data_IF_140044862086
#
_entry.id   IF_140044862086
#
_cell.length_a   1.000
_cell.length_b   1.000
_cell.length_c   1.000
_cell.angle_alpha   90.00
_cell.angle_beta   90.00
_cell.angle_gamma   90.00
#
_symmetry.space_group_name_H-M   'P 1'
#
loop_
_entity.id
_entity.type
_entity.pdbx_description
1 polymer ?
#
# COMPACT_ATOMS: atom_id res chain seq x y z
N UNK A 1 -11.69 17.58 -29.79
CA UNK A 1 -11.22 17.11 -28.79
C UNK A 1 -12.21 16.97 -27.44
N UNK A 2 -12.68 15.73 -27.03
CA UNK A 2 -13.47 15.58 -26.05
C UNK A 2 -12.48 16.19 -24.66
N UNK A 3 -13.44 16.83 -23.48
CA UNK A 3 -12.54 17.71 -22.56
C UNK A 3 -12.40 16.73 -21.62
N UNK A 4 -11.24 16.48 -20.59
CA UNK A 4 -10.75 15.69 -20.00
C UNK A 4 -12.00 15.78 -18.76
N UNK A 5 -12.46 15.04 -18.28
CA UNK A 5 -14.04 15.12 -17.06
C UNK A 5 -12.91 14.65 -15.80
N UNK A 6 -13.03 15.77 -15.04
CA UNK A 6 -12.28 15.43 -13.66
C UNK A 6 -13.51 15.92 -12.43
N UNK A 7 -13.32 14.74 -11.12
CA UNK A 7 -14.05 14.57 -9.66
C UNK A 7 -12.64 15.20 -9.09
N UNK A 8 -13.27 16.43 -8.65
CA UNK A 8 -12.23 16.74 -7.36
C UNK A 8 -12.89 15.87 -5.72
N UNK A 9 -11.66 15.35 -4.81
CA UNK A 9 -12.56 14.78 -3.93
C UNK A 9 -11.49 15.01 -2.28
N UNK A 10 -11.64 16.00 -1.71
CA UNK A 10 -11.21 17.00 -0.94
C UNK A 10 -11.81 17.27 0.42
N UNK A 11 -11.42 17.40 1.51
CA UNK A 11 -12.58 17.59 2.64
C UNK A 11 -12.61 18.96 3.03
N UNK A 12 -11.55 19.64 2.84
CA UNK A 12 -11.13 21.18 2.71
C UNK A 12 -12.04 22.19 1.47
N UNK A 13 -13.13 22.90 1.26
CA UNK A 13 -13.87 23.55 1.08
C UNK A 13 -12.89 24.15 0.10
N UNK A 14 -12.13 24.81 0.64
CA UNK A 14 -10.81 26.15 -0.05
C UNK A 14 -9.82 25.36 -1.12
N UNK A 15 -9.70 24.60 -0.81
CA UNK A 15 -8.37 23.54 -1.41
C UNK A 15 -9.51 23.01 -2.48
N UNK A 16 -10.54 22.67 -2.33
CA UNK A 16 -11.55 22.58 -3.73
C UNK A 16 -11.65 23.54 -4.67
N UNK A 17 -12.05 24.56 -4.26
CA UNK A 17 -12.59 26.02 -5.10
C UNK A 17 -11.01 26.32 -5.57
N UNK A 18 -9.94 26.16 -5.16
CA UNK A 18 -8.29 26.43 -5.29
C UNK A 18 -8.28 25.72 -6.88
N UNK A 19 -8.26 24.35 -6.63
CA UNK A 19 -7.91 23.31 -7.78
C UNK A 19 -9.01 24.00 -8.81
N UNK A 20 -10.02 24.29 -8.52
CA UNK A 20 -11.33 24.87 -9.75
C UNK A 20 -10.75 26.02 -10.20
N UNK A 21 -10.15 26.72 -9.71
CA UNK A 21 -9.28 28.47 -10.58
C UNK A 21 -8.07 27.86 -10.78
N UNK A 22 -7.61 26.90 -10.38
CA UNK A 22 -6.13 27.01 -11.17
C UNK A 22 -6.44 25.84 -12.21
N UNK A 23 -7.48 25.11 -12.40
CA UNK A 23 -8.16 24.14 -13.62
C UNK A 23 -8.72 25.26 -14.51
N UNK A 24 -9.35 26.39 -14.19
CA UNK A 24 -10.05 26.98 -15.39
C UNK A 24 -8.94 27.49 -16.64
N UNK A 25 -8.12 27.51 -16.72
CA UNK A 25 -7.57 28.45 -17.87
C UNK A 25 -6.90 26.63 -18.70
N UNK A 26 -7.68 26.05 -18.53
CA UNK A 26 -7.32 24.71 -18.72
C UNK A 26 -8.29 24.17 -19.84
N UNK A 27 -8.92 24.69 -21.10
CA UNK A 27 -9.32 24.43 -21.67
C UNK A 27 -10.00 22.94 -22.62
N UNK A 28 -8.87 22.17 -22.21
CA UNK A 28 -8.82 20.72 -22.15
C UNK A 28 -9.19 20.18 -21.17
N UNK A 29 -9.39 20.72 -19.76
CA UNK A 29 -10.36 20.11 -18.46
C UNK A 29 -11.42 20.64 -18.12
N UNK A 30 -12.06 19.64 -17.99
CA UNK A 30 -13.69 20.02 -16.69
C UNK A 30 -13.56 19.42 -15.50
N UNK A 31 -13.92 19.99 -14.72
CA UNK A 31 -14.43 19.71 -13.55
C UNK A 31 -15.70 19.60 -13.32
N UNK A 32 -16.26 18.14 -12.90
CA UNK A 32 -17.56 17.73 -13.11
C UNK A 32 -18.12 17.48 -12.20
N UNK A 33 -17.57 17.43 -10.91
CA UNK A 33 -18.25 17.51 -9.95
C UNK A 33 -17.09 17.61 -8.76
N UNK A 34 -17.52 17.58 -7.53
CA UNK A 34 -16.61 17.44 -5.96
C UNK A 34 -17.12 16.39 -5.04
N UNK A 35 -16.08 16.20 -4.23
CA UNK A 35 -17.23 15.76 -3.33
C UNK A 35 -16.38 16.02 -2.12
N UNK A 36 -16.53 15.87 -0.49
CA UNK A 36 -16.18 16.22 0.75
C UNK A 36 -15.69 14.69 1.37
N UNK A 37 -15.81 13.34 0.99
CA UNK A 37 -15.15 12.39 1.64
C UNK A 37 -15.27 11.36 0.53
N UNK A 38 -14.55 10.37 0.94
CA UNK A 38 -14.20 9.17 -0.05
C UNK A 38 -15.43 8.20 -0.23
N UNK A 39 -16.28 8.48 0.86
CA UNK A 39 -17.54 7.64 0.11
C UNK A 39 -18.58 8.06 -0.87
N UNK A 40 -18.69 9.84 -1.09
CA UNK A 40 -18.79 10.63 -2.00
C UNK A 40 -18.32 10.41 -3.20
N UNK A 41 -16.94 10.35 -3.04
CA UNK A 41 -16.11 10.80 -4.49
C UNK A 41 -16.78 9.20 -4.95
N UNK A 42 -16.68 8.10 -4.47
CA UNK A 42 -17.37 6.38 -5.11
C UNK A 42 -18.52 6.82 -5.28
N UNK A 43 -19.80 6.86 -4.64
CA UNK A 43 -21.07 7.23 -5.65
C UNK A 43 -20.96 8.39 -6.59
N UNK A 44 -20.22 9.63 -6.72
CA UNK A 44 -20.21 10.73 -8.05
C UNK A 44 -19.14 9.90 -8.93
N UNK A 45 -18.43 9.10 -8.68
CA UNK A 45 -17.28 8.33 -9.88
C UNK A 45 -18.45 7.64 -10.47
N UNK A 46 -19.07 6.40 -9.60
CA UNK A 46 -20.06 6.24 -10.30
C UNK A 46 -21.30 6.84 -11.44
N UNK A 47 -21.64 8.13 -11.30
CA UNK A 47 -22.56 8.68 -11.08
C UNK A 47 -22.08 9.88 -12.44
N UNK A 48 -20.95 10.43 -12.62
CA UNK A 48 -20.62 11.59 -13.15
C UNK A 48 -19.87 10.41 -14.38
N UNK A 49 -19.05 9.60 -14.25
CA UNK A 49 -17.92 8.91 -15.09
C UNK A 49 -17.09 9.70 -15.92
N UNK A 50 -16.56 10.30 -14.41
CA UNK A 50 -15.25 10.76 -14.86
C UNK A 50 -13.96 10.30 -15.23
N UNK A 51 -12.83 11.37 -16.22
CA UNK A 51 -11.79 10.47 -16.88
C UNK A 51 -10.46 10.11 -15.41
N UNK A 52 -10.70 11.43 -14.64
CA UNK A 52 -9.61 11.35 -13.41
C UNK A 52 -10.54 11.70 -12.61
N UNK A 53 -10.10 10.66 -11.53
CA UNK A 53 -10.70 11.35 -9.72
C UNK A 53 -9.07 12.14 -8.89
N UNK A 54 -9.53 13.23 -8.59
CA UNK A 54 -7.92 13.89 -8.04
C UNK A 54 -8.64 13.84 -6.74
N UNK A 55 -7.92 12.99 -5.58
CA UNK A 55 -8.30 12.57 -4.22
C UNK A 55 -7.33 12.77 -2.88
N UNK A 56 -7.86 13.29 -2.58
CA UNK A 56 -7.00 13.53 -1.18
C UNK A 56 -6.81 12.67 -0.50
N UNK A 57 -5.71 12.09 0.58
CA UNK A 57 -5.23 10.96 1.16
C UNK A 57 -6.39 10.81 2.27
N UNK A 58 -6.45 12.05 2.99
CA UNK A 58 -6.64 12.31 4.47
C UNK A 58 -8.52 12.99 4.47
N UNK A 59 -9.87 11.88 4.71
CA UNK A 59 -10.62 12.46 3.92
C UNK A 59 -11.61 11.63 5.22
N UNK A 60 -12.32 12.13 5.98
CA UNK A 60 -13.34 11.28 6.95
C UNK A 60 -14.27 10.43 5.90
N UNK A 61 -14.47 9.35 7.01
CA UNK A 61 -15.35 8.24 6.60
C UNK A 61 -14.79 7.34 5.58
N UNK A 62 -14.73 6.93 4.17
CA UNK A 62 -13.54 6.65 3.73
C UNK A 62 -12.47 7.25 3.26
N UNK A 63 -11.28 6.84 3.55
CA UNK A 63 -9.98 7.43 3.53
C UNK A 63 -9.61 7.22 1.83
N UNK A 64 -9.14 8.43 1.18
CA UNK A 64 -8.37 8.19 -0.25
C UNK A 64 -7.95 6.95 -0.79
N UNK A 65 -7.03 6.83 0.29
CA UNK A 65 -6.10 5.13 0.20
C UNK A 65 -7.54 4.28 -0.47
N UNK A 66 -8.10 4.48 0.72
CA UNK A 66 -9.67 3.07 0.60
C UNK A 66 -10.33 3.50 -0.71
N UNK A 67 -11.01 4.51 -1.29
CA UNK A 67 -11.69 5.04 -2.26
C UNK A 67 -10.38 4.78 -3.49
N UNK A 68 -9.30 4.81 -3.40
CA UNK A 68 -8.93 4.87 -4.40
C UNK A 68 -8.70 3.32 -5.02
N UNK A 69 -8.57 2.38 -3.72
CA UNK A 69 -8.72 1.00 -3.97
C UNK A 69 -10.26 0.08 -4.49
N UNK A 70 -11.11 1.07 -4.08
CA UNK A 70 -12.35 0.79 -4.52
C UNK A 70 -12.85 1.17 -5.70
N UNK A 71 -12.12 2.37 -6.68
CA UNK A 71 -12.25 3.26 -7.55
C UNK A 71 -11.93 2.45 -8.67
N UNK A 72 -10.56 1.84 -8.57
CA UNK A 72 -9.74 1.15 -9.20
C UNK A 72 -10.43 -0.20 -9.53
N UNK A 73 -10.73 -0.92 -8.50
CA UNK A 73 -11.80 -1.88 -8.94
C UNK A 73 -13.07 -2.05 -9.49
N UNK A 74 -13.69 -1.39 -9.25
CA UNK A 74 -14.92 -1.31 -9.51
C UNK A 74 -15.55 0.03 -10.55
N UNK A 75 -14.24 0.59 -10.96
CA UNK A 75 -14.41 1.41 -12.11
C UNK A 75 -13.41 1.98 -12.62
N UNK A 76 -12.63 1.19 -12.90
CA UNK A 76 -11.02 1.36 -13.66
C UNK A 76 -11.43 1.65 -15.14
N UNK A 77 -11.81 2.57 -15.37
CA UNK A 77 -11.85 3.84 -16.67
C UNK A 77 -12.07 5.09 -15.68
N UNK A 78 -12.12 5.15 -14.50
CA UNK A 78 -11.88 6.58 -14.02
C UNK A 78 -10.42 6.42 -12.96
N UNK A 79 -9.31 7.08 -14.02
CA UNK A 79 -7.96 6.92 -13.16
C UNK A 79 -8.11 7.78 -12.10
N UNK A 80 -7.53 7.11 -10.95
CA UNK A 80 -6.86 7.82 -9.73
C UNK A 80 -6.02 8.76 -9.67
N UNK A 81 -5.85 10.30 -9.50
CA UNK A 81 -4.56 11.24 -9.27
C UNK A 81 -4.57 11.30 -7.59
N UNK A 82 -4.01 10.68 -7.04
CA UNK A 82 -3.70 11.56 -5.59
C UNK A 82 -2.86 12.85 -5.79
N UNK A 83 -3.90 13.71 -4.91
CA UNK A 83 -3.16 14.77 -4.50
C UNK A 83 -3.26 15.15 -2.89
N UNK A 84 -1.89 15.02 -2.26
CA UNK A 84 -1.43 15.34 -1.28
C UNK A 84 -0.91 16.36 -0.40
N UNK A 85 -0.22 16.27 1.19
CA UNK A 85 0.31 17.18 2.13
C UNK A 85 1.41 16.08 2.16
N UNK A 86 0.92 14.53 2.07
CA UNK A 86 1.87 13.77 2.94
C UNK A 86 3.15 13.51 1.89
N UNK A 87 4.09 13.61 2.41
CA UNK A 87 5.93 13.15 1.93
C UNK A 87 6.54 12.02 2.12
N UNK A 88 5.73 11.38 3.13
CA UNK A 88 5.59 10.04 3.94
C UNK A 88 5.55 8.93 2.95
N UNK A 89 7.12 8.17 2.81
CA UNK A 89 7.42 7.00 2.08
C UNK A 89 6.30 5.59 1.89
N UNK A 90 5.81 5.60 3.56
CA UNK A 90 4.47 4.96 3.95
C UNK A 90 3.61 4.96 3.14
N UNK A 91 3.10 6.02 2.93
CA UNK A 91 1.68 6.50 2.25
C UNK A 91 2.27 6.18 0.63
N UNK A 92 3.26 6.64 0.17
CA UNK A 92 3.69 6.62 -1.50
C UNK A 92 3.77 5.26 -1.55
N UNK A 93 4.10 4.14 -0.86
CA UNK A 93 4.16 2.88 -1.39
C UNK A 93 3.23 2.36 -0.92
N UNK A 94 2.36 2.75 0.03
CA UNK A 94 0.39 2.42 0.10
C UNK A 94 -0.41 2.53 -1.50
N UNK A 95 0.08 4.14 -1.62
CA UNK A 95 -0.60 4.54 -2.53
C UNK A 95 -0.56 4.12 -4.24
N UNK A 96 0.98 3.41 -4.29
CA UNK A 96 1.59 2.94 -5.77
C UNK A 96 0.90 1.36 -5.82
N UNK A 97 0.88 0.69 -4.39
CA UNK A 97 0.14 -1.06 -4.52
C UNK A 97 -1.26 -0.33 -4.58
N UNK A 98 -2.15 0.34 -4.39
CA UNK A 98 -3.47 0.50 -4.60
C UNK A 98 -3.70 1.19 -5.98
N UNK A 99 -2.58 1.45 -6.92
CA UNK A 99 -2.67 1.24 -8.03
C UNK A 99 -2.69 2.51 -9.06
N UNK A 100 -2.95 3.34 -8.41
CA UNK A 100 -3.28 5.03 -8.32
C UNK A 100 -2.19 5.29 -9.45
N UNK A 101 -3.07 5.83 -10.74
CA UNK A 101 -2.64 6.58 -11.76
C UNK A 101 -1.48 7.68 -11.72
N UNK A 102 -1.47 8.11 -10.73
CA UNK A 102 0.05 9.42 -10.05
C UNK A 102 -0.45 9.99 -8.45
N UNK A 103 0.68 10.37 -8.47
CA UNK A 103 0.51 11.30 -6.89
C UNK A 103 1.27 12.25 -7.00
N UNK A 104 0.71 13.57 -6.72
CA UNK A 104 1.53 14.67 -6.40
C UNK A 104 1.47 15.34 -5.03
N UNK A 105 2.22 16.52 -5.03
CA UNK A 105 1.73 17.09 -3.93
C UNK A 105 0.98 18.19 -3.88
N UNK A 106 0.33 18.95 -2.83
CA UNK A 106 -0.85 19.69 -2.66
C UNK A 106 -0.05 21.46 -2.84
N UNK A 107 1.04 21.42 -2.92
CA UNK A 107 2.42 22.52 -3.26
C UNK A 107 2.76 22.63 -4.64
N UNK A 108 2.02 21.46 -5.26
CA UNK A 108 2.27 21.29 -6.67
C UNK A 108 2.15 22.84 -7.13
N UNK A 109 2.71 23.25 -8.53
CA UNK A 109 1.90 24.04 -9.55
C UNK A 109 1.30 24.24 -10.27
N UNK A 110 0.42 25.05 -10.62
CA UNK A 110 -0.48 24.48 -11.93
C UNK A 110 -0.41 23.88 -12.95
N UNK A 111 0.95 24.04 -13.70
CA UNK A 111 1.22 23.18 -14.98
C UNK A 111 1.04 22.15 -14.23
N UNK A 112 1.88 21.93 -13.26
CA UNK A 112 2.08 20.47 -12.77
C UNK A 112 1.24 19.69 -12.86
N UNK A 113 0.17 20.15 -11.90
CA UNK A 113 -1.03 19.70 -11.79
C UNK A 113 -2.03 19.18 -12.65
N UNK A 114 -2.11 20.27 -13.70
CA UNK A 114 -2.96 19.98 -14.86
C UNK A 114 -1.83 19.03 -16.18
N UNK A 115 -1.33 18.91 -15.95
CA UNK A 115 0.10 17.67 -16.52
C UNK A 115 -0.34 16.49 -16.03
N UNK A 116 0.00 16.56 -14.61
CA UNK A 116 -0.34 15.22 -13.87
C UNK A 116 -1.80 14.50 -14.25
N UNK A 117 -2.78 15.57 -14.67
CA UNK A 117 -4.13 15.13 -15.08
C UNK A 117 -4.22 14.64 -16.56
N UNK A 118 -3.54 15.60 -17.10
CA UNK A 118 -3.54 14.65 -18.43
C UNK A 118 -2.59 13.50 -18.65
N UNK A 119 -1.67 13.26 -18.21
CA UNK A 119 -0.85 11.97 -17.95
C UNK A 119 -1.42 11.05 -17.43
N UNK A 120 -2.08 11.27 -16.59
CA UNK A 120 -3.16 9.98 -15.40
C UNK A 120 -4.40 9.74 -16.52
N UNK A 121 -5.04 10.52 -17.51
CA UNK A 121 -6.05 10.46 -18.58
C UNK A 121 -5.80 9.59 -19.62
N UNK A 122 -4.47 10.03 -20.12
CA UNK A 122 -3.88 8.62 -21.03
C UNK A 122 -3.37 7.60 -20.29
N UNK A 123 -3.79 6.85 -19.21
CA UNK A 123 -3.56 5.84 -18.56
C UNK A 123 -1.92 5.62 -18.50
N UNK A 124 -0.90 6.84 -18.58
CA UNK A 124 0.06 7.06 -18.11
C UNK A 124 0.21 7.49 -16.39
N UNK A 125 1.75 6.86 -16.04
CA UNK A 125 1.62 7.30 -14.37
C UNK A 125 2.54 8.46 -14.69
N UNK A 126 2.01 9.57 -13.54
CA UNK A 126 3.05 10.48 -12.98
C UNK A 126 2.96 10.48 -11.31
N UNK A 127 4.44 11.13 -11.23
CA UNK A 127 4.83 11.33 -9.77
C UNK A 127 5.26 12.33 -9.78
N UNK A 128 4.96 13.54 -8.90
CA UNK A 128 6.08 14.61 -8.84
C UNK A 128 7.33 14.31 -8.55
N UNK A 129 8.43 15.33 -8.70
CA UNK A 129 9.97 15.17 -8.69
C UNK A 129 10.30 14.60 -7.69
N UNK A 130 9.41 15.07 -6.41
CA UNK A 130 9.93 15.11 -4.52
C UNK A 130 9.17 13.71 -4.45
N UNK A 131 8.10 13.33 -5.06
CA UNK A 131 7.16 12.21 -5.11
C UNK A 131 8.34 10.69 -5.68
N UNK A 132 9.36 10.99 -6.57
CA UNK A 132 10.21 10.01 -7.42
C UNK A 132 11.12 9.88 -6.51
N UNK A 133 11.61 10.93 -6.08
CA UNK A 133 13.03 10.94 -4.82
C UNK A 133 12.45 10.01 -4.28
N UNK A 134 11.51 10.50 -2.98
CA UNK A 134 11.20 9.52 -2.23
C UNK A 134 11.03 8.15 -2.41
N UNK A 135 10.64 7.74 -3.46
CA UNK A 135 10.44 5.97 -4.15
C UNK A 135 12.05 6.02 -4.29
N UNK A 136 12.60 6.47 -4.72
CA UNK A 136 14.31 5.75 -4.85
C UNK A 136 15.36 5.72 -3.91
N UNK A 137 14.93 6.44 -3.06
CA UNK A 137 15.47 6.92 -1.55
C UNK A 137 15.21 5.00 -0.82
N UNK A 138 13.82 5.26 -1.15
CA UNK A 138 12.65 4.02 -0.06
C UNK A 138 13.48 2.76 -0.94
N UNK A 139 13.16 2.65 -2.27
CA UNK A 139 14.30 1.66 -3.10
C UNK A 139 15.41 0.99 -2.53
N UNK A 140 16.29 2.15 -2.59
CA UNK A 140 17.70 2.04 -1.95
C UNK A 140 17.61 1.68 -0.46
N UNK A 141 17.21 2.46 0.18
CA UNK A 141 17.16 2.14 1.48
C UNK A 141 17.44 0.36 1.89
N UNK A 142 16.12 0.04 1.61
CA UNK A 142 14.90 -1.55 1.39
C UNK A 142 16.23 -2.37 0.43
N UNK A 143 16.85 -1.88 -0.53
CA UNK A 143 18.27 -2.58 -1.43
C UNK A 143 19.46 -2.93 -0.27
N UNK A 144 19.59 -2.03 0.03
CA UNK A 144 20.85 -2.09 1.42
C UNK A 144 21.00 -2.73 2.42
N UNK A 145 19.13 -2.63 3.17
CA UNK A 145 18.79 -3.34 4.17
C UNK A 145 18.92 -4.58 3.76
N UNK A 146 18.62 -5.00 2.52
CA UNK A 146 18.59 -6.42 1.93
C UNK A 146 20.14 -7.03 1.92
N UNK A 147 20.83 -5.91 1.51
CA UNK A 147 22.05 -6.65 1.05
C UNK A 147 23.14 -6.31 2.34
N UNK A 148 23.03 -5.55 3.65
CA UNK A 148 23.54 -5.90 4.81
C UNK A 148 22.58 -7.36 6.11
N UNK A 149 21.25 -7.47 5.56
CA UNK A 149 20.74 -9.07 6.04
C UNK A 149 22.12 -9.91 5.29
N UNK A 150 22.84 -10.41 6.41
CA UNK A 150 23.64 -11.76 5.83
C UNK A 150 22.29 -12.82 5.02
N UNK A 151 22.61 -13.21 3.82
CA UNK A 151 22.20 -13.97 2.88
C UNK A 151 21.15 -15.31 4.17
N UNK A 152 20.12 -14.96 3.75
CA UNK A 152 19.78 -16.25 5.55
C UNK A 152 21.17 -17.08 4.37
N UNK A 153 21.29 -17.58 5.70
CA UNK A 153 22.51 -18.57 6.15
C UNK A 153 21.21 -19.69 5.96
N UNK A 154 21.52 -20.66 5.23
CA UNK A 154 20.68 -21.57 4.59
C UNK A 154 21.00 -22.26 6.11
N UNK A 155 21.45 -22.27 7.56
CA UNK A 155 21.78 -23.03 8.53
C UNK A 155 20.85 -24.16 8.49
N UNK A 156 21.05 -25.03 7.92
CA UNK A 156 19.42 -25.84 8.06
C UNK A 156 19.00 -26.31 9.07
N UNK A 157 18.12 -25.85 9.60
CA UNK A 157 17.34 -26.47 10.68
C UNK A 157 16.90 -27.88 10.82
N UNK A 158 17.54 -28.53 11.48
CA UNK A 158 17.51 -29.62 11.96
C UNK A 158 15.94 -30.61 11.53
N UNK A 159 15.98 -31.85 11.25
CA UNK A 159 14.90 -32.65 11.29
C UNK A 159 14.05 -32.21 12.34
N UNK A 160 14.37 -32.26 13.39
CA UNK A 160 13.36 -32.12 14.89
C UNK A 160 12.86 -30.32 14.96
N UNK A 161 13.91 -29.60 14.39
CA UNK A 161 13.21 -28.28 14.41
C UNK A 161 12.35 -27.98 13.67
N UNK A 162 12.90 -28.63 12.40
CA UNK A 162 11.24 -28.39 11.30
C UNK A 162 9.79 -29.06 11.44
N UNK A 163 10.27 -30.06 12.42
CA UNK A 163 8.64 -30.51 13.14
C UNK A 163 7.89 -29.99 14.15
N UNK A 164 8.81 -28.90 14.69
CA UNK A 164 8.31 -28.39 16.00
C UNK A 164 8.26 -26.71 14.54
N UNK A 165 8.82 -26.47 14.33
CA UNK A 165 8.29 -25.29 13.29
C UNK A 165 6.81 -26.07 12.68
N UNK A 166 6.98 -26.58 11.79
CA UNK A 166 5.61 -26.82 11.53
C UNK A 166 4.02 -27.52 12.32
N UNK A 167 4.48 -27.85 13.57
CA UNK A 167 3.24 -27.37 14.22
C UNK A 167 3.12 -26.15 15.39
N UNK A 168 4.01 -25.30 14.86
CA UNK A 168 3.85 -24.05 15.45
C UNK A 168 3.00 -23.26 14.15
N UNK A 169 3.46 -23.65 13.08
CA UNK A 169 2.61 -22.52 12.16
C UNK A 169 0.84 -23.52 12.00
N UNK A 170 0.73 -24.67 12.76
CA UNK A 170 -0.89 -25.77 13.12
C UNK A 170 -1.13 -24.61 13.96
N UNK A 171 -0.51 -23.70 14.78
CA UNK A 171 -1.06 -22.79 15.83
C UNK A 171 -0.94 -23.90 17.13
N UNK A 172 -0.40 -24.68 17.51
CA UNK A 172 -0.37 -25.67 18.45
C UNK A 172 0.92 -24.93 19.91
N UNK A 173 0.18 -24.77 20.94
CA UNK A 173 0.80 -24.91 22.36
C UNK A 173 2.03 -25.40 22.48
N UNK A 174 3.08 -25.16 23.10
CA UNK A 174 4.09 -25.67 23.75
C UNK A 174 3.93 -27.11 24.38
N UNK A 175 2.74 -27.11 24.77
CA UNK A 175 2.31 -28.46 25.19
C UNK A 175 2.02 -29.50 24.02
N UNK A 176 1.20 -28.92 23.40
CA UNK A 176 0.45 -29.77 22.40
C UNK A 176 1.45 -30.39 21.43
N UNK A 177 2.63 -29.44 21.16
CA UNK A 177 3.54 -29.79 20.71
C UNK A 177 4.61 -31.34 21.38
N UNK A 178 4.70 -30.61 22.86
CA UNK A 178 5.17 -31.92 23.37
C UNK A 178 5.07 -33.06 23.26
N UNK A 179 3.14 -32.99 23.46
CA UNK A 179 2.37 -34.32 23.68
C UNK A 179 2.79 -35.18 22.00
N UNK A 180 2.46 -34.21 20.97
CA UNK A 180 2.69 -35.26 19.63
C UNK A 180 4.27 -35.41 19.57
N UNK A 181 5.17 -34.70 19.82
CA UNK A 181 6.30 -35.12 19.55
C UNK A 181 7.10 -36.30 20.54
N UNK A 182 6.16 -36.32 21.62
CA UNK A 182 6.14 -37.27 22.72
C UNK A 182 8.24 -36.66 23.52
N UNK A 183 8.42 -35.51 23.38
CA UNK A 183 8.96 -34.52 24.32
C UNK A 183 8.67 -33.96 25.82
N UNK A 184 9.39 -33.52 26.73
CA UNK A 184 9.35 -32.05 27.44
C UNK A 184 9.02 -30.79 26.83
N UNK A 185 7.81 -30.28 27.61
CA UNK A 185 7.63 -28.72 27.30
C UNK A 185 8.94 -28.00 27.28
N UNK A 186 9.55 -28.17 28.24
CA UNK A 186 10.95 -27.17 28.41
C UNK A 186 11.74 -28.04 26.72
N UNK A 187 11.89 -29.01 26.39
CA UNK A 187 12.32 -29.24 25.33
C UNK A 187 11.90 -28.43 23.95
N UNK A 188 10.73 -28.18 24.15
CA UNK A 188 10.03 -27.36 22.67
C UNK A 188 10.37 -25.99 22.90
N UNK A 189 10.73 -25.96 23.95
CA UNK A 189 10.87 -24.21 24.44
C UNK A 189 12.34 -23.93 23.89
N UNK A 190 13.10 -24.87 24.07
CA UNK A 190 14.68 -25.03 23.61
C UNK A 190 14.35 -25.15 22.27
N UNK A 191 13.56 -26.00 21.52
CA UNK A 191 14.07 -25.81 20.25
C UNK A 191 13.27 -24.70 19.91
N UNK A 192 12.33 -24.06 19.98
CA UNK A 192 11.82 -22.32 19.46
C UNK A 192 12.83 -21.21 19.95
N UNK A 193 13.34 -21.39 20.66
CA UNK A 193 14.94 -20.47 21.12
C UNK A 193 15.37 -20.89 20.04
N UNK A 194 16.17 -22.02 19.86
CA UNK A 194 16.98 -22.10 18.79
C UNK A 194 16.51 -21.95 17.47
N UNK A 195 15.31 -21.87 16.75
CA UNK A 195 14.63 -22.35 15.25
C UNK A 195 14.85 -20.28 15.58
N UNK A 196 15.11 -20.08 16.77
CA UNK A 196 14.38 -18.13 16.47
C UNK A 196 15.76 -17.46 16.36
N UNK A 197 16.80 -18.11 17.07
CA UNK A 197 17.88 -17.58 16.67
C UNK A 197 18.44 -17.61 15.75
N UNK A 198 18.34 -19.33 14.73
CA UNK A 198 18.85 -19.64 13.62
C UNK A 198 18.37 -18.44 12.44
N UNK A 199 16.70 -18.48 12.44
CA UNK A 199 16.54 -17.81 11.95
C UNK A 199 16.27 -16.23 11.54
N UNK A 200 16.76 -15.46 13.03
CA UNK A 200 16.88 -14.28 13.40
C UNK A 200 15.69 -13.78 13.74
N UNK A 201 14.72 -14.46 14.12
CA UNK A 201 13.74 -14.01 14.31
C UNK A 201 12.92 -13.85 16.10
N UNK A 202 12.71 -12.01 16.74
CA UNK A 202 13.17 -12.05 17.81
C UNK A 202 11.35 -12.25 18.43
N UNK A 203 10.69 -12.29 18.13
CA UNK A 203 9.16 -12.57 19.01
C UNK A 203 8.46 -13.68 17.59
N UNK A 204 7.53 -14.47 19.31
CA UNK A 204 6.64 -15.50 18.66
C UNK A 204 5.65 -15.46 17.66
N UNK A 205 4.84 -14.23 17.60
CA UNK A 205 4.24 -13.69 16.07
C UNK A 205 4.91 -13.55 14.69
N UNK A 206 6.04 -13.66 14.75
CA UNK A 206 6.89 -13.70 13.55
C UNK A 206 7.35 -14.78 13.20
N UNK A 207 7.80 -15.59 14.14
CA UNK A 207 7.99 -16.99 13.84
C UNK A 207 6.60 -18.06 13.47
N UNK A 208 5.88 -17.84 13.82
CA UNK A 208 4.24 -18.37 13.42
C UNK A 208 4.58 -18.05 11.74
N UNK A 209 4.11 -16.23 11.38
CA UNK A 209 3.89 -16.12 10.06
C UNK A 209 5.12 -16.27 9.23
N UNK A 210 6.34 -16.33 9.57
CA UNK A 210 7.30 -16.83 8.75
C UNK A 210 7.01 -18.91 8.28
N UNK A 211 6.66 -19.33 9.66
CA UNK A 211 6.24 -20.86 9.32
C UNK A 211 5.24 -20.94 8.12
N UNK A 212 4.27 -20.09 8.31
CA UNK A 212 3.07 -19.76 7.17
C UNK A 212 3.13 -19.76 5.79
N UNK A 213 4.30 -18.34 5.76
CA UNK A 213 4.79 -17.41 4.57
C UNK A 213 5.71 -18.99 3.93
N UNK A 214 6.81 -19.74 4.32
CA UNK A 214 7.79 -20.69 3.99
C UNK A 214 7.03 -21.75 3.68
N UNK A 215 5.58 -22.48 4.02
CA UNK A 215 4.68 -23.59 3.46
C UNK A 215 4.92 -24.54 4.94
N UNK A 216 5.16 -23.97 6.03
CA UNK A 216 5.66 -25.30 6.69
C UNK A 216 4.29 -25.92 7.70
N UNK A 217 3.07 -24.90 7.13
CA UNK A 217 2.00 -25.50 7.59
C UNK A 217 1.79 -26.53 7.05
N UNK A 218 1.12 -27.86 7.15
CA UNK A 218 0.38 -28.90 6.27
C UNK A 218 -0.90 -28.28 5.77
N UNK A 219 -1.40 -28.00 4.58
CA UNK A 219 -2.54 -28.03 3.71
C UNK A 219 -2.90 -29.91 3.71
N UNK A 220 -3.99 -30.28 4.83
CA UNK A 220 -4.74 -30.83 4.06
C UNK A 220 -5.77 -30.71 2.63
#
# INVERSE_FOLDING_TARGET
>A
MDKIRVLLADDHPLVRSGLIRLLEPHKDITVVGEAEDGEEAIQKAKQLKPDVVVIDLSMPKVSGVEAAKILQKEYPSARVLVLTMHENEEYVYQIFKSGAGGYILKNAGREEIATAIRAVAKGERFFSPRVSEIMVEGYLRKAEDREKRPAPVDVPLTTREKEVLSLIAEGLNNQQIADKLFISPRTVDTHRTNIMQKLDIHDAGNLVRFAIEKGFSRRE
#
